data_IF_966374443104
#
_entry.id   IF_966374443104
#
_cell.length_a   1.000
_cell.length_b   1.000
_cell.length_c   1.000
_cell.angle_alpha   90.00
_cell.angle_beta   90.00
_cell.angle_gamma   90.00
#
_symmetry.space_group_name_H-M   'P 1'
#
loop_
_entity.id
_entity.type
_entity.pdbx_description
1 polymer ?
#
# COMPACT_ATOMS: atom_id res chain seq x y z
N UNK A 1 -1.22 2.92 -22.66
CA UNK A 1 -1.49 1.77 -21.98
C UNK A 1 -0.95 1.73 -20.32
N UNK A 2 -2.05 1.44 -19.10
CA UNK A 2 -1.69 1.52 -17.84
C UNK A 2 -1.19 -0.14 -17.86
N UNK A 3 -0.28 -0.50 -17.59
CA UNK A 3 -0.11 -1.86 -17.13
C UNK A 3 -0.56 -2.55 -16.56
N UNK A 4 -1.53 -3.26 -16.86
CA UNK A 4 -2.27 -4.33 -15.42
C UNK A 4 -1.20 -5.81 -15.16
N UNK A 5 -0.27 -5.47 -14.01
CA UNK A 5 0.18 -5.79 -13.91
C UNK A 5 -0.49 -6.31 -12.54
N UNK A 6 -1.01 -7.39 -12.92
CA UNK A 6 -1.54 -8.63 -11.89
C UNK A 6 -0.27 -9.55 -11.08
N UNK A 7 -0.84 -9.67 -9.65
CA UNK A 7 0.14 -10.92 -8.73
C UNK A 7 1.23 -10.04 -8.35
N UNK A 8 1.20 -9.51 -7.19
CA UNK A 8 2.53 -9.23 -6.08
C UNK A 8 3.80 -8.77 -6.63
N UNK A 9 4.29 -8.10 -7.51
CA UNK A 9 5.56 -7.80 -7.52
C UNK A 9 5.92 -6.85 -6.29
N UNK A 10 6.51 -7.61 -5.73
CA UNK A 10 7.35 -7.16 -5.32
C UNK A 10 7.50 -5.58 -4.96
N UNK A 11 6.11 -5.00 -3.88
CA UNK A 11 6.53 -3.88 -4.06
C UNK A 11 7.63 -2.62 -3.54
N UNK A 12 7.66 -1.44 -4.09
CA UNK A 12 9.45 -1.17 -3.98
C UNK A 12 8.93 -0.57 -2.52
N UNK A 13 10.13 -0.36 -1.80
CA UNK A 13 10.00 0.61 -0.53
C UNK A 13 9.57 1.87 -0.68
N UNK A 14 9.76 2.77 -1.46
CA UNK A 14 8.97 3.92 -2.15
C UNK A 14 7.75 3.86 -1.69
N UNK A 15 7.21 2.62 -2.55
CA UNK A 15 5.73 2.87 -2.52
C UNK A 15 4.90 2.67 -1.03
N UNK A 16 5.68 1.58 -0.75
CA UNK A 16 5.32 1.45 0.39
C UNK A 16 5.33 2.34 1.79
N UNK A 17 6.32 2.99 1.82
CA UNK A 17 6.67 4.83 2.48
C UNK A 17 5.62 5.83 2.12
N UNK A 18 4.69 5.70 0.99
CA UNK A 18 3.93 6.47 0.25
C UNK A 18 2.62 5.64 0.67
N UNK A 19 2.06 4.50 0.87
CA UNK A 19 1.18 4.25 1.47
C UNK A 19 1.06 4.39 3.11
N UNK A 20 2.45 4.13 4.03
CA UNK A 20 2.51 4.71 5.60
C UNK A 20 1.96 6.63 5.29
N UNK A 21 2.69 7.16 4.64
CA UNK A 21 1.95 8.56 4.74
C UNK A 21 0.95 8.72 4.43
N UNK A 22 -0.03 8.32 3.36
CA UNK A 22 -1.10 8.36 2.55
C UNK A 22 -2.24 8.14 4.18
N UNK A 23 -2.09 6.86 5.03
CA UNK A 23 -2.64 6.12 6.21
C UNK A 23 -2.36 7.00 7.37
N UNK A 24 -1.27 7.88 7.63
CA UNK A 24 -1.18 8.66 8.33
C UNK A 24 -1.92 10.07 8.15
N UNK A 25 -1.97 9.99 7.04
CA UNK A 25 -2.56 11.42 6.83
C UNK A 25 -4.17 11.31 6.49
N UNK A 26 -4.36 10.16 6.68
CA UNK A 26 -6.17 9.84 6.81
C UNK A 26 -6.75 9.76 5.56
N UNK A 27 -5.88 9.57 4.33
CA UNK A 27 -6.61 8.71 3.17
C UNK A 27 -7.02 7.44 3.01
N UNK A 28 -7.79 7.23 2.56
CA UNK A 28 -8.28 5.96 2.41
C UNK A 28 -7.04 5.03 1.14
N UNK A 29 -7.62 3.40 1.16
CA UNK A 29 -6.51 2.86 0.46
C UNK A 29 -6.94 2.64 -1.25
N UNK A 30 -8.19 3.63 -1.63
CA UNK A 30 -8.59 4.32 -2.96
C UNK A 30 -7.87 4.78 -3.63
N UNK A 31 -7.24 6.27 -2.49
CA UNK A 31 -6.95 7.04 -2.69
C UNK A 31 -5.49 6.96 -2.94
N UNK A 32 -4.62 6.06 -2.02
CA UNK A 32 -3.61 5.70 -1.89
C UNK A 32 -3.06 5.35 -2.97
N UNK A 33 -3.87 4.09 -3.48
CA UNK A 33 -3.81 3.71 -4.66
C UNK A 33 -3.52 4.34 -5.75
N UNK A 34 -4.74 5.71 -6.13
CA UNK A 34 -4.49 6.24 -7.95
C UNK A 34 -3.30 7.16 -7.26
N UNK A 35 -2.63 7.40 -6.19
CA UNK A 35 -1.21 8.12 -6.19
C UNK A 35 -0.32 7.68 -6.42
N UNK A 36 0.10 6.53 -5.45
CA UNK A 36 1.29 5.32 -6.13
C UNK A 36 1.14 4.45 -7.55
N UNK A 37 -0.02 4.47 -8.06
CA UNK A 37 -0.20 3.94 -9.17
C UNK A 37 -0.52 2.55 -9.36
N UNK A 38 -0.71 1.70 -7.63
CA UNK A 38 -1.32 0.42 -8.00
C UNK A 38 -2.67 0.39 -7.80
N UNK A 39 -3.07 -1.05 -7.89
CA UNK A 39 -4.75 -1.34 -7.64
C UNK A 39 -4.85 -1.31 -6.08
N UNK A 40 -6.12 -0.87 -5.48
CA UNK A 40 -6.40 -1.23 -4.63
C UNK A 40 -6.44 -2.47 -3.72
N UNK A 41 -6.88 -3.52 -4.79
CA UNK A 41 -6.74 -4.49 -3.82
C UNK A 41 -5.04 -5.53 -3.59
N UNK A 42 -4.02 -4.53 -4.35
CA UNK A 42 -2.54 -4.72 -4.25
C UNK A 42 -2.31 -4.28 -2.90
N UNK A 43 -2.47 -2.17 -2.51
CA UNK A 43 -2.40 -1.77 -1.29
C UNK A 43 -3.37 -3.00 -0.24
N UNK A 44 -4.64 -2.87 -0.61
CA UNK A 44 -5.68 -3.83 0.71
C UNK A 44 -4.52 -5.18 1.23
N UNK A 45 -4.11 -5.63 0.56
CA UNK A 45 -3.28 -6.90 0.56
C UNK A 45 -1.35 -6.79 1.27
N UNK A 46 -1.08 -5.70 1.13
CA UNK A 46 0.05 -5.09 1.60
C UNK A 46 -0.20 -4.93 2.90
N UNK A 47 -1.33 -3.63 2.84
CA UNK A 47 -1.66 -2.99 4.45
C UNK A 47 -1.86 -4.17 5.36
N UNK A 48 -2.97 -5.75 4.85
CA UNK A 48 -3.36 -7.03 5.65
C UNK A 48 -1.76 -7.48 6.30
N UNK A 49 -0.80 -7.79 5.39
CA UNK A 49 0.40 -8.21 5.75
C UNK A 49 1.21 -7.51 7.02
N UNK A 50 1.23 -6.19 6.57
CA UNK A 50 2.15 -5.25 7.43
C UNK A 50 1.29 -4.61 8.30
N UNK A 51 -0.07 -4.96 8.91
CA UNK A 51 -1.02 -4.62 9.72
C UNK A 51 -0.63 -5.30 10.99
N UNK A 52 -0.17 -4.65 12.10
CA UNK A 52 -0.40 -5.17 13.23
C UNK A 52 -1.28 -4.29 14.29
N UNK A 53 -2.76 -5.28 14.94
CA UNK A 53 -3.65 -4.60 15.05
C UNK A 53 -3.39 -3.90 16.27
N UNK A 54 -2.32 -4.37 17.27
CA UNK A 54 -2.15 -2.95 18.22
C UNK A 54 -1.10 -1.71 17.57
N UNK A 55 -0.50 -1.51 16.38
CA UNK A 55 0.04 -0.77 15.73
C UNK A 55 -0.05 -0.34 14.72
N UNK A 56 -1.17 -0.79 14.20
CA UNK A 56 -1.26 -0.44 12.71
C UNK A 56 -0.40 -0.90 11.30
N UNK A 57 -0.69 -0.21 10.69
CA UNK A 57 0.67 -0.07 9.11
C UNK A 57 2.08 0.19 9.02
N UNK A 58 3.01 -0.20 8.93
CA UNK A 58 4.59 -0.09 8.82
C UNK A 58 5.35 -0.81 7.45
N UNK A 59 5.85 0.22 6.90
CA UNK A 59 6.17 -0.10 5.43
C UNK A 59 7.20 -1.28 5.47
N UNK A 60 7.83 -1.30 6.92
CA UNK A 60 9.52 -2.11 6.86
C UNK A 60 9.17 -3.41 7.78
N UNK A 61 7.94 -3.42 8.12
CA UNK A 61 7.24 -4.64 9.19
C UNK A 61 6.58 -5.41 8.31
N UNK A 62 7.54 -7.01 7.98
CA UNK A 62 6.78 -8.10 7.15
C UNK A 62 7.28 -8.92 8.44
#
# INVERSE_FOLDING_TARGET
MASKLGCYRSMDMTVREEISRGLATGLDQAQIARVVGFSPCSISREVRRHHVAEIGYRAYWA
#
